data_IF_139115774928
#
_entry.id   IF_139115774928
#
_cell.length_a   1.000
_cell.length_b   1.000
_cell.length_c   1.000
_cell.angle_alpha   90.00
_cell.angle_beta   90.00
_cell.angle_gamma   90.00
#
_symmetry.space_group_name_H-M   'P 1'
#
loop_
_entity.id
_entity.type
_entity.pdbx_description
1 polymer ?
#
# COMPACT_ATOMS: atom_id res chain seq x y z
N UNK A 1 -2.03 -11.63 21.75
CA UNK A 1 -1.25 -10.40 22.19
C UNK A 1 -0.23 -10.44 21.72
N UNK A 2 0.97 -11.68 21.41
CA UNK A 2 2.29 -11.86 21.40
C UNK A 2 2.57 -11.42 19.91
N UNK A 3 1.19 -12.32 18.87
CA UNK A 3 1.80 -11.93 17.14
C UNK A 3 1.76 -10.28 16.99
N UNK A 4 0.70 -9.20 17.74
CA UNK A 4 0.40 -8.19 17.37
C UNK A 4 1.84 -7.23 18.00
N UNK A 5 2.16 -7.56 19.13
CA UNK A 5 2.96 -6.46 19.64
C UNK A 5 4.80 -7.17 18.62
N UNK A 6 4.87 -8.04 18.50
CA UNK A 6 5.88 -8.54 17.30
C UNK A 6 6.22 -8.24 15.85
N UNK A 7 4.65 -7.93 15.62
CA UNK A 7 4.41 -6.86 14.42
C UNK A 7 5.00 -5.34 14.35
N UNK A 8 4.49 -5.05 15.30
CA UNK A 8 4.45 -3.66 16.14
C UNK A 8 5.92 -3.46 16.12
N UNK A 9 6.71 -4.19 16.28
CA UNK A 9 8.20 -4.01 16.27
C UNK A 9 8.53 -4.36 15.59
N UNK A 10 8.11 -5.25 14.66
CA UNK A 10 9.05 -5.32 13.54
C UNK A 10 8.70 -3.77 12.45
N UNK A 11 7.65 -3.09 12.26
CA UNK A 11 7.54 -2.48 11.14
C UNK A 11 8.37 -1.17 11.80
N UNK A 12 8.70 -0.87 13.71
CA UNK A 12 9.57 0.50 13.98
C UNK A 12 10.95 0.12 13.02
N UNK A 13 11.16 -1.64 13.28
CA UNK A 13 12.33 -1.73 12.61
C UNK A 13 12.90 -1.62 11.48
N UNK A 14 11.95 -1.39 10.57
CA UNK A 14 11.76 -1.25 8.76
C UNK A 14 12.21 0.27 8.93
N UNK A 15 12.05 1.23 10.27
CA UNK A 15 11.87 2.76 9.91
C UNK A 15 13.71 2.65 10.20
N UNK A 16 13.90 2.21 11.80
CA UNK A 16 15.03 2.52 11.88
C UNK A 16 16.30 2.05 11.05
N UNK A 17 16.10 0.79 10.70
CA UNK A 17 16.90 0.27 9.18
C UNK A 17 17.26 0.91 8.18
N UNK A 18 15.98 2.18 7.94
CA UNK A 18 15.92 2.95 6.88
C UNK A 18 16.65 4.34 7.33
N UNK A 19 16.72 4.70 8.49
CA UNK A 19 18.17 5.78 9.13
C UNK A 19 19.17 4.89 9.25
N UNK A 20 19.35 4.05 9.24
CA UNK A 20 21.08 3.77 9.45
C UNK A 20 21.18 3.72 8.02
N UNK A 21 20.74 3.51 7.01
CA UNK A 21 21.57 3.36 5.58
C UNK A 21 21.00 4.88 5.18
N UNK A 22 20.48 5.55 6.34
CA UNK A 22 20.77 7.02 5.78
C UNK A 22 21.67 7.75 6.11
N UNK A 23 22.53 6.92 7.38
CA UNK A 23 23.83 7.50 7.99
C UNK A 23 23.40 8.57 9.05
N UNK A 24 21.97 7.69 9.88
CA UNK A 24 21.34 8.65 10.75
C UNK A 24 20.42 9.92 9.97
N UNK A 25 20.16 9.82 9.35
CA UNK A 25 19.26 11.31 8.37
C UNK A 25 17.83 10.40 8.15
N UNK A 26 17.12 11.70 9.49
CA UNK A 26 15.47 10.61 9.63
C UNK A 26 14.77 11.11 8.19
N UNK A 27 15.26 12.38 7.45
CA UNK A 27 14.13 13.19 6.71
C UNK A 27 14.81 12.14 5.33
N UNK A 28 15.78 12.48 5.31
CA UNK A 28 16.19 11.29 3.95
C UNK A 28 15.96 9.82 4.05
N UNK A 29 15.87 9.24 5.26
CA UNK A 29 15.05 7.75 5.72
C UNK A 29 13.70 7.87 5.18
N UNK A 30 12.91 9.04 5.41
CA UNK A 30 11.10 8.85 5.27
C UNK A 30 10.95 9.03 3.26
N UNK A 31 11.90 10.18 3.08
CA UNK A 31 12.13 10.14 1.87
C UNK A 31 11.91 8.91 0.67
N UNK A 32 12.90 8.03 1.68
CA UNK A 32 13.51 6.62 0.65
C UNK A 32 12.06 5.88 0.85
N UNK A 33 12.05 5.40 2.40
CA UNK A 33 10.73 4.33 2.13
C UNK A 33 9.42 5.07 1.56
N UNK A 34 9.00 6.63 1.71
CA UNK A 34 8.21 7.12 0.20
C UNK A 34 8.34 6.93 -1.16
N UNK A 35 9.74 6.66 -1.14
CA UNK A 35 9.46 6.62 -2.73
C UNK A 35 9.78 4.99 -3.11
N UNK A 36 9.82 4.52 -2.41
CA UNK A 36 10.07 2.86 -2.27
C UNK A 36 8.15 2.59 -2.12
N UNK A 37 7.60 2.69 -1.13
CA UNK A 37 6.21 2.60 -0.84
C UNK A 37 5.30 3.08 -2.37
N UNK A 38 5.45 4.31 -3.15
CA UNK A 38 5.12 4.90 -4.21
C UNK A 38 5.49 4.05 -5.77
N UNK A 39 6.62 3.18 -5.47
CA UNK A 39 7.39 2.31 -6.67
C UNK A 39 6.47 1.22 -6.50
N UNK A 40 6.34 0.56 -5.13
CA UNK A 40 5.57 -0.72 -4.94
C UNK A 40 3.90 -0.39 -5.59
N UNK A 41 3.58 0.44 -5.16
CA UNK A 41 1.86 1.06 -5.90
C UNK A 41 2.01 0.82 -7.48
N UNK A 42 2.77 1.55 -7.76
CA UNK A 42 3.11 1.72 -9.31
C UNK A 42 3.73 0.26 -9.55
N UNK A 43 4.00 -0.17 -8.90
CA UNK A 43 4.77 -1.94 -9.41
C UNK A 43 3.34 -2.88 -8.96
N UNK A 44 2.88 -2.56 -8.08
CA UNK A 44 0.94 -3.57 -7.89
C UNK A 44 0.15 -3.75 -9.15
N UNK A 45 0.24 -1.80 -9.45
CA UNK A 45 -0.67 -1.27 -10.58
C UNK A 45 -0.14 -2.41 -11.85
N UNK A 46 1.17 -1.99 -12.58
CA UNK A 46 1.30 -2.37 -13.48
C UNK A 46 1.71 -3.82 -14.00
N UNK A 47 1.65 -4.42 -13.00
CA UNK A 47 1.85 -5.98 -13.31
C UNK A 47 0.25 -6.76 -12.50
N UNK A 48 -0.48 -5.88 -11.88
CA UNK A 48 -1.66 -6.85 -11.58
C UNK A 48 -2.18 -7.07 -12.94
N UNK A 49 -2.81 -8.54 -12.99
CA UNK A 49 -3.33 -9.83 -14.15
C UNK A 49 -4.08 -10.26 -13.06
N UNK A 50 -5.64 -9.99 -13.44
CA UNK A 50 -6.47 -10.49 -12.46
C UNK A 50 -6.58 -12.25 -13.17
N UNK A 51 -6.42 -12.53 -14.39
CA UNK A 51 -7.09 -13.72 -14.50
C UNK A 51 -5.34 -14.74 -14.28
N UNK A 52 -4.58 -14.34 -13.51
CA UNK A 52 -3.44 -14.99 -13.05
C UNK A 52 -3.30 -14.94 -11.61
N UNK A 53 -4.01 -14.15 -11.28
CA UNK A 53 -4.27 -13.80 -9.20
C UNK A 53 -5.43 -14.32 -9.06
N UNK A 54 -5.81 -15.72 -9.35
CA UNK A 54 -7.51 -16.33 -9.71
C UNK A 54 -7.16 -16.88 -7.67
N UNK A 55 -7.43 -15.82 -6.55
CA UNK A 55 -7.44 -16.04 -5.58
C UNK A 55 -6.29 -15.61 -4.65
N UNK A 56 -5.99 -14.73 -5.07
CA UNK A 56 -4.82 -13.48 -4.15
C UNK A 56 -5.27 -13.36 -3.21
N UNK A 57 -4.52 -13.34 -1.82
CA UNK A 57 -4.77 -13.54 -0.60
C UNK A 57 -4.42 -11.75 0.10
N UNK A 58 -3.45 -11.25 -0.83
CA UNK A 58 -2.90 -9.71 -0.77
C UNK A 58 -3.50 -8.29 -1.02
N UNK A 59 -3.74 -9.16 -2.65
CA UNK A 59 -5.05 -7.73 -3.08
C UNK A 59 -5.89 -8.22 -3.73
N UNK A 60 -7.18 -7.35 -3.93
CA UNK A 60 -8.32 -7.50 -4.76
C UNK A 60 -9.05 -6.47 -5.25
N UNK A 61 -9.18 -6.55 -6.79
CA UNK A 61 -9.63 -5.47 -7.74
C UNK A 61 -11.22 -5.41 -7.57
N UNK A 62 -11.53 -4.15 -6.58
CA UNK A 62 -12.53 -3.67 -7.17
C UNK A 62 -13.19 -2.19 -7.68
N UNK A 63 -14.15 -2.35 -7.71
CA UNK A 63 -14.98 -0.86 -8.19
C UNK A 63 -15.42 0.21 -7.43
N UNK A 64 -15.01 1.26 -7.01
CA UNK A 64 -15.44 1.72 -5.83
C UNK A 64 -15.44 3.24 -6.39
N UNK A 65 -16.57 3.98 -5.94
CA UNK A 65 -16.82 5.55 -6.34
C UNK A 65 -16.19 6.34 -5.58
N UNK A 66 -15.16 6.56 -6.26
CA UNK A 66 -14.08 7.87 -5.72
C UNK A 66 -14.68 8.91 -5.40
N UNK A 67 -15.09 9.65 -6.02
CA UNK A 67 -16.09 11.02 -5.87
C UNK A 67 -17.58 10.90 -4.90
N UNK A 68 -17.59 10.33 -4.33
CA UNK A 68 -18.65 10.17 -3.37
C UNK A 68 -20.16 10.11 -3.55
N UNK A 69 -20.58 9.27 -4.55
CA UNK A 69 -22.04 9.04 -5.41
C UNK A 69 -22.08 9.88 -6.21
N UNK A 70 -21.16 11.02 -6.84
CA UNK A 70 -20.98 11.74 -8.11
C UNK A 70 -20.88 10.70 -9.38
N UNK A 71 -20.54 9.25 -9.15
CA UNK A 71 -20.93 8.33 -10.36
C UNK A 71 -19.53 8.08 -11.51
N UNK A 72 -18.30 8.41 -10.49
CA UNK A 72 -17.23 8.24 -11.41
C UNK A 72 -16.34 6.71 -10.25
N UNK A 73 -17.50 5.46 -11.10
CA UNK A 73 -16.37 4.43 -10.43
C UNK A 73 -14.81 4.10 -11.02
N UNK A 74 -13.84 3.87 -9.78
CA UNK A 74 -12.77 3.42 -10.43
C UNK A 74 -12.29 2.17 -10.01
N UNK A 75 -11.75 1.25 -10.77
CA UNK A 75 -10.77 0.22 -10.45
C UNK A 75 -9.75 0.53 -9.18
N UNK A 76 -9.73 0.12 -8.37
CA UNK A 76 -8.84 0.18 -6.89
C UNK A 76 -8.27 -1.22 -6.75
N UNK A 77 -7.22 -1.75 -6.61
CA UNK A 77 -6.34 -2.83 -5.96
C UNK A 77 -6.30 -2.46 -4.66
N UNK A 78 -7.19 -3.07 -3.84
CA UNK A 78 -6.93 -3.14 -2.51
C UNK A 78 -6.22 -3.78 -2.17
N UNK A 79 -4.91 -3.62 -0.63
CA UNK A 79 -4.49 -4.67 -0.24
C UNK A 79 -5.19 -4.99 1.13
N UNK A 80 -5.82 -6.39 1.10
CA UNK A 80 -6.52 -7.02 1.71
C UNK A 80 -6.14 -7.62 3.22
N UNK A 81 -4.76 -7.55 3.69
CA UNK A 81 -4.42 -7.25 4.66
C UNK A 81 -4.67 -6.06 5.98
N UNK A 82 -4.86 -4.68 5.28
CA UNK A 82 -4.89 -3.50 5.46
C UNK A 82 -6.49 -3.65 5.79
N UNK A 83 -6.61 -4.70 5.78
CA UNK A 83 -8.85 -4.85 5.55
C UNK A 83 -9.00 -3.88 4.47
N UNK A 84 -8.46 -3.85 3.93
CA UNK A 84 -8.75 -2.71 2.60
C UNK A 84 -9.10 -1.84 2.64
N UNK A 85 -7.91 -1.19 4.10
CA UNK A 85 -7.89 0.32 3.75
C UNK A 85 -7.04 1.24 3.16
N UNK A 86 -5.88 0.73 2.48
CA UNK A 86 -5.41 0.73 1.34
C UNK A 86 -5.58 0.52 0.04
N UNK A 87 -5.31 0.98 -1.06
CA UNK A 87 -5.89 0.77 -2.43
C UNK A 87 -5.13 1.65 -3.37
N UNK A 88 -5.00 1.11 -4.54
CA UNK A 88 -3.79 1.62 -5.55
C UNK A 88 -5.10 1.69 -7.09
N UNK A 89 -4.90 3.12 -7.26
CA UNK A 89 -5.93 2.81 -8.82
C UNK A 89 -5.29 2.76 -10.12
N UNK A 90 -5.81 2.87 -11.36
CA UNK A 90 -5.24 3.04 -12.19
C UNK A 90 -3.97 3.82 -12.56
N UNK A 91 -3.48 4.57 -12.05
CA UNK A 91 -2.27 5.58 -11.85
C UNK A 91 -1.07 5.30 -11.40
N UNK A 92 -1.22 4.16 -10.10
CA UNK A 92 -0.48 3.97 -9.20
C UNK A 92 -0.81 4.67 -8.31
N UNK A 93 -1.59 5.56 -8.13
CA UNK A 93 -1.73 6.69 -7.03
C UNK A 93 -2.28 5.93 -5.88
N UNK A 94 -1.91 6.23 -4.95
CA UNK A 94 -2.39 5.61 -3.41
C UNK A 94 -3.85 6.19 -2.88
N UNK A 95 -4.84 5.29 -2.30
CA UNK A 95 -6.02 5.45 -1.78
C UNK A 95 -5.95 5.21 -0.46
N UNK A 96 -6.51 5.76 0.36
CA UNK A 96 -6.23 5.28 1.94
C UNK A 96 -8.03 5.55 2.63
N UNK A 97 -8.51 4.32 3.29
CA UNK A 97 -9.65 4.90 4.22
C UNK A 97 -9.68 5.80 5.04
N UNK A 98 -10.73 6.42 4.84
CA UNK A 98 -11.03 8.14 5.44
C UNK A 98 -12.47 7.85 6.64
N UNK A 99 -12.74 7.67 7.53
CA UNK A 99 -13.52 7.71 8.64
C UNK A 99 -14.26 9.09 8.24
N UNK A 100 -13.20 10.00 8.15
CA UNK A 100 -13.53 11.66 8.61
C UNK A 100 -14.46 12.24 7.81
N UNK A 101 -15.00 11.97 6.15
CA UNK A 101 -15.41 12.98 5.52
C UNK A 101 -16.89 12.62 4.80
N UNK A 102 -17.71 11.64 5.67
CA UNK A 102 -19.25 11.71 5.21
C UNK A 102 -19.59 10.70 4.03
N UNK A 103 -18.33 10.02 3.46
CA UNK A 103 -18.63 9.52 1.98
C UNK A 103 -19.04 8.15 2.35
N UNK A 104 -20.01 7.64 1.28
CA UNK A 104 -20.57 6.47 1.30
C UNK A 104 -19.45 5.50 1.58
N UNK A 105 -18.61 5.50 0.78
CA UNK A 105 -17.33 4.89 0.43
C UNK A 105 -16.00 4.87 0.93
N UNK A 106 -15.74 6.19 1.78
CA UNK A 106 -14.87 6.99 2.68
C UNK A 106 -13.46 7.00 2.07
N UNK A 107 -12.67 6.78 0.67
CA UNK A 107 -11.45 6.45 0.44
C UNK A 107 -11.03 7.50 -0.30
N UNK A 108 -9.97 8.24 -0.25
CA UNK A 108 -9.82 9.11 -0.13
C UNK A 108 -7.80 9.00 -1.00
N UNK A 109 -7.28 9.80 -2.39
CA UNK A 109 -6.52 9.74 -2.34
C UNK A 109 -5.01 10.35 -1.06
N UNK A 110 -4.04 9.60 -1.16
CA UNK A 110 -2.98 9.72 -0.32
C UNK A 110 -1.70 10.40 -1.12
N UNK A 111 -1.15 11.64 -0.25
CA UNK A 111 -1.08 12.87 -1.02
C UNK A 111 0.73 12.66 -0.63
N UNK A 112 1.70 12.70 -0.81
CA UNK A 112 3.25 12.52 -0.77
C UNK A 112 3.32 12.90 0.51
N UNK A 113 3.27 14.49 0.91
CA UNK A 113 3.60 14.59 1.88
C UNK A 113 2.92 14.20 3.42
N UNK A 114 1.70 13.87 3.01
CA UNK A 114 0.86 12.98 4.13
C UNK A 114 1.79 11.53 4.35
N UNK A 115 2.53 10.98 3.47
CA UNK A 115 3.06 9.71 3.53
C UNK A 115 4.51 10.34 4.14
N UNK A 116 5.22 10.89 3.69
CA UNK A 116 6.61 11.26 4.54
C UNK A 116 5.97 11.54 6.01
N UNK A 117 4.68 12.11 6.39
CA UNK A 117 4.46 12.73 7.77
C UNK A 117 4.09 12.01 8.27
N UNK A 118 4.04 10.44 8.01
CA UNK A 118 3.51 9.43 8.79
C UNK A 118 4.26 9.52 10.24
N UNK A 119 3.68 8.86 11.13
CA UNK A 119 4.66 8.32 12.41
C UNK A 119 5.45 7.25 12.10
N UNK A 120 6.25 7.01 12.43
CA UNK A 120 7.73 6.05 12.33
C UNK A 120 6.68 4.70 12.18
N UNK A 121 6.00 4.60 13.00
CA UNK A 121 5.35 2.88 13.31
C UNK A 121 4.32 3.02 11.32
N UNK A 122 3.73 3.80 11.12
CA UNK A 122 3.10 4.19 10.42
C UNK A 122 3.45 3.65 9.31
N UNK A 123 4.67 4.68 8.76
CA UNK A 123 5.49 4.66 7.50
C UNK A 123 5.79 3.14 7.28
N UNK A 124 6.39 2.57 8.34
CA UNK A 124 7.03 1.12 8.23
C UNK A 124 5.91 0.25 8.22
N UNK A 125 4.94 0.11 8.57
CA UNK A 125 3.65 -1.20 8.28
C UNK A 125 2.96 -0.68 7.10
N UNK A 126 3.04 0.93 6.50
CA UNK A 126 2.11 1.07 4.98
C UNK A 126 3.96 0.10 4.28
N UNK A 127 5.07 0.51 3.86
CA UNK A 127 6.29 0.07 3.12
C UNK A 127 6.16 -1.06 3.63
N UNK A 128 6.05 -2.34 4.29
CA UNK A 128 5.70 -3.69 4.70
C UNK A 128 4.34 -4.15 4.38
N UNK A 129 3.26 -3.63 3.85
CA UNK A 129 2.01 -4.54 3.24
C UNK A 129 2.36 -4.15 2.10
N UNK A 130 2.57 -2.80 1.43
CA UNK A 130 2.51 -2.25 0.04
C UNK A 130 4.53 -3.44 -0.38
N UNK A 131 5.29 -3.31 -0.09
CA UNK A 131 6.21 -4.75 -0.23
C UNK A 131 5.79 -5.92 -0.51
N UNK A 132 4.63 -6.70 0.34
CA UNK A 132 4.33 -7.97 0.15
C UNK A 132 3.41 -8.14 -1.15
N UNK A 133 2.47 -6.80 -0.82
CA UNK A 133 1.36 -7.03 -1.90
C UNK A 133 2.03 -6.81 -3.43
N UNK A 134 3.13 -6.19 -3.82
CA UNK A 134 4.12 -6.01 -4.83
C UNK A 134 4.96 -7.37 -4.95
N UNK A 135 5.49 -8.12 -4.07
CA UNK A 135 5.50 -9.15 -4.50
C UNK A 135 4.89 -10.59 -4.92
N UNK A 136 4.24 -10.42 -4.25
CA UNK A 136 2.63 -11.42 -4.45
C UNK A 136 2.19 -10.89 -6.32
N UNK A 137 1.81 -10.22 -6.65
CA UNK A 137 1.27 -9.64 -7.61
C UNK A 137 2.95 -9.63 -9.04
N UNK A 138 3.96 -9.67 -8.32
CA UNK A 138 5.13 -9.78 -9.16
C UNK A 138 5.64 -11.46 -9.48
N UNK A 139 5.85 -12.49 -8.17
CA UNK A 139 5.85 -14.15 -7.85
C UNK A 139 4.66 -14.17 -9.32
N UNK A 140 3.59 -13.90 -9.65
CA UNK A 140 2.31 -14.76 -10.04
C UNK A 140 2.20 -13.85 -11.39
N UNK A 141 3.38 -13.71 -12.11
CA UNK A 141 4.14 -13.61 -13.71
C UNK A 141 4.49 -15.29 -14.15
N UNK A 142 4.81 -16.16 -13.63
CA UNK A 142 5.32 -17.32 -13.93
C UNK A 142 4.24 -18.61 -13.62
N UNK A 143 3.19 -18.80 -14.29
CA UNK A 143 3.20 -20.00 -14.75
C UNK A 143 3.11 -20.18 -16.47
N UNK A 144 4.13 -20.19 -17.25
CA UNK A 144 4.19 -20.64 -18.14
C UNK A 144 3.79 -22.16 -18.05
N UNK A 145 2.63 -22.75 -18.54
CA UNK A 145 2.17 -23.95 -18.19
C UNK A 145 3.34 -24.74 -20.17
N UNK A 146 3.73 -25.94 -19.04
CA UNK A 146 4.80 -26.64 -20.56
C UNK A 146 3.81 -27.39 -21.33
#
# INVERSE_FOLDING_TARGET
MSNLKNLVKSDIAIFENAVKLAHGDEETARENLSKKIIGFAKLIRNRFNPSKLEESELVNLQKVDTTGGFGVEEEIIFLTNTNNCFGVNSRGEIYSFSVKSGNKYGFRRLDLNEILNLPKKEIGYLHHEFCQAAKEVFKNRYVRSI
#
